data_IF_337174195893
#
_entry.id   IF_337174195893
#
_cell.length_a   1.000
_cell.length_b   1.000
_cell.length_c   1.000
_cell.angle_alpha   90.00
_cell.angle_beta   90.00
_cell.angle_gamma   90.00
#
_symmetry.space_group_name_H-M   'P 1'
#
loop_
_entity.id
_entity.type
_entity.pdbx_description
1 polymer ?
#
# COMPACT_ATOMS: atom_id res chain seq x y z
N UNK A 1 -11.08 26.40 -70.32
CA UNK A 1 -10.43 25.77 -69.23
C UNK A 1 -9.36 27.08 -69.50
N UNK A 2 -9.35 27.80 -68.25
CA UNK A 2 -8.43 28.70 -68.66
C UNK A 2 -6.73 28.76 -68.81
N UNK A 3 -6.51 29.85 -69.40
CA UNK A 3 -5.09 30.02 -70.15
C UNK A 3 -4.28 30.05 -69.17
N UNK A 4 -4.44 30.61 -68.08
CA UNK A 4 -2.99 30.50 -66.90
C UNK A 4 -3.33 29.00 -65.96
N UNK A 5 -4.01 27.94 -66.05
CA UNK A 5 -3.96 27.00 -65.88
C UNK A 5 -2.75 26.53 -66.49
N UNK A 6 -3.16 26.44 -67.95
CA UNK A 6 -2.02 25.85 -68.39
C UNK A 6 -0.77 26.89 -69.04
N UNK A 7 -0.86 27.95 -68.54
CA UNK A 7 0.43 28.65 -68.00
C UNK A 7 1.19 27.74 -67.20
N UNK A 8 0.54 27.79 -66.09
CA UNK A 8 1.16 27.00 -64.80
C UNK A 8 1.48 25.78 -64.89
N UNK A 9 0.75 24.84 -65.57
CA UNK A 9 1.48 23.66 -65.52
C UNK A 9 2.55 23.58 -66.88
N UNK A 10 2.62 24.35 -67.91
CA UNK A 10 3.43 24.49 -68.40
C UNK A 10 4.90 24.96 -68.19
N UNK A 11 4.79 25.94 -67.30
CA UNK A 11 5.81 26.77 -66.27
C UNK A 11 6.56 25.43 -65.44
N UNK A 12 5.68 24.25 -64.94
CA UNK A 12 5.98 23.68 -63.69
C UNK A 12 6.47 22.64 -64.17
N UNK A 13 6.69 21.88 -65.47
CA UNK A 13 6.73 20.79 -66.30
C UNK A 13 7.82 21.27 -67.04
N UNK A 14 8.01 22.81 -67.42
CA UNK A 14 9.45 23.22 -67.81
C UNK A 14 10.73 23.00 -66.93
N UNK A 15 10.05 23.80 -65.22
CA UNK A 15 11.05 23.21 -64.05
C UNK A 15 11.65 21.91 -64.16
N UNK A 16 10.28 20.97 -63.97
CA UNK A 16 10.25 19.70 -63.30
C UNK A 16 11.03 19.08 -65.04
N UNK A 17 11.19 19.37 -66.14
CA UNK A 17 11.97 19.09 -67.06
C UNK A 17 13.46 19.89 -67.18
N UNK A 18 13.65 20.83 -66.94
CA UNK A 18 14.55 21.07 -66.75
C UNK A 18 15.53 20.81 -65.03
N UNK A 19 15.20 20.37 -64.14
CA UNK A 19 15.90 19.61 -62.67
C UNK A 19 16.01 18.12 -63.51
N UNK A 20 15.62 17.59 -64.64
CA UNK A 20 15.43 15.98 -65.12
C UNK A 20 16.63 15.78 -65.88
N UNK A 21 16.44 16.74 -66.44
CA UNK A 21 17.80 17.06 -67.89
C UNK A 21 19.63 17.24 -67.13
N UNK A 22 19.20 18.41 -66.04
CA UNK A 22 20.28 18.26 -64.60
C UNK A 22 20.73 17.18 -64.33
N UNK A 23 19.71 16.37 -63.87
CA UNK A 23 20.15 14.93 -63.15
C UNK A 23 20.79 13.69 -64.29
N UNK A 24 19.89 14.24 -65.45
CA UNK A 24 20.78 12.96 -66.81
C UNK A 24 22.35 13.86 -66.94
N UNK A 25 22.16 14.51 -67.08
CA UNK A 25 23.56 15.16 -67.59
C UNK A 25 24.79 14.95 -66.57
N UNK A 26 24.81 14.47 -65.19
CA UNK A 26 25.66 13.95 -64.23
C UNK A 26 26.73 12.94 -64.16
N UNK A 27 26.20 12.48 -65.22
CA UNK A 27 27.06 10.81 -65.82
C UNK A 27 27.97 11.49 -67.19
N UNK A 28 28.07 12.31 -67.62
CA UNK A 28 28.97 13.21 -68.81
C UNK A 28 29.35 14.59 -68.56
N UNK A 29 29.71 14.93 -67.92
CA UNK A 29 30.72 16.01 -67.16
C UNK A 29 32.09 15.86 -68.01
N UNK A 30 32.18 16.98 -69.11
CA UNK A 30 33.63 17.12 -69.41
C UNK A 30 34.28 17.91 -69.06
N UNK A 31 35.45 17.87 -68.53
CA UNK A 31 36.48 19.16 -67.82
C UNK A 31 36.51 20.15 -68.71
N UNK A 32 35.60 21.17 -68.23
CA UNK A 32 36.03 22.42 -69.19
C UNK A 32 36.71 23.32 -68.88
N UNK A 33 37.86 23.96 -69.53
CA UNK A 33 38.85 25.10 -68.73
C UNK A 33 37.91 26.08 -68.16
N UNK A 34 39.02 26.17 -66.58
CA UNK A 34 38.86 26.98 -65.70
C UNK A 34 38.20 28.35 -66.44
N UNK A 35 38.21 29.02 -67.00
CA UNK A 35 37.72 30.31 -67.58
C UNK A 35 36.25 30.63 -67.40
N UNK A 36 35.90 29.55 -67.71
CA UNK A 36 34.09 29.87 -67.99
C UNK A 36 33.33 29.44 -66.17
N UNK A 37 33.94 29.18 -65.27
CA UNK A 37 33.21 28.80 -64.11
C UNK A 37 33.15 30.15 -63.27
N UNK A 38 34.03 31.37 -63.35
CA UNK A 38 34.38 32.45 -62.54
C UNK A 38 33.46 33.20 -63.06
N UNK A 39 32.74 33.42 -63.88
CA UNK A 39 31.28 34.16 -64.69
C UNK A 39 29.82 33.99 -64.31
N UNK A 40 29.92 32.26 -63.45
CA UNK A 40 28.79 31.67 -63.31
C UNK A 40 28.64 31.33 -61.79
N UNK A 41 29.62 31.18 -61.26
CA UNK A 41 29.70 30.88 -59.61
C UNK A 41 28.92 31.25 -59.03
N UNK A 42 28.58 33.06 -59.09
CA UNK A 42 27.85 33.19 -57.80
C UNK A 42 26.37 33.46 -58.24
N UNK A 43 25.86 32.42 -58.79
CA UNK A 43 24.64 32.03 -59.24
C UNK A 43 24.47 30.61 -58.40
N UNK A 44 25.13 29.78 -58.31
CA UNK A 44 25.31 28.27 -58.12
C UNK A 44 26.01 28.50 -56.41
N UNK A 45 26.34 29.50 -55.90
CA UNK A 45 26.41 30.22 -54.43
C UNK A 45 25.46 30.44 -53.74
N UNK A 46 24.33 30.89 -54.75
CA UNK A 46 23.23 31.53 -53.97
C UNK A 46 22.13 29.97 -53.75
N UNK A 47 22.15 29.39 -54.55
CA UNK A 47 21.07 28.05 -54.72
C UNK A 47 21.79 27.11 -53.27
N UNK A 48 23.25 26.82 -53.21
CA UNK A 48 23.12 26.00 -52.21
C UNK A 48 23.14 26.36 -50.88
N UNK A 49 23.32 27.27 -50.51
CA UNK A 49 22.75 28.28 -49.10
C UNK A 49 20.96 28.09 -49.18
N UNK A 50 20.62 28.70 -50.00
CA UNK A 50 19.15 28.35 -49.44
C UNK A 50 18.55 27.10 -49.59
N UNK A 51 19.45 25.75 -49.68
CA UNK A 51 18.81 24.40 -49.42
C UNK A 51 19.34 24.13 -48.06
N UNK A 52 20.27 24.08 -47.75
CA UNK A 52 20.84 23.93 -46.54
C UNK A 52 19.94 25.01 -45.97
N UNK A 53 19.50 26.21 -45.77
CA UNK A 53 18.71 26.85 -44.74
C UNK A 53 17.03 26.13 -44.61
N UNK A 54 16.47 25.74 -45.42
CA UNK A 54 15.48 25.12 -45.73
C UNK A 54 15.53 23.71 -45.09
N UNK A 55 15.96 22.51 -45.19
CA UNK A 55 15.91 21.82 -44.32
C UNK A 55 16.44 22.22 -42.97
N UNK A 56 17.26 22.92 -42.75
CA UNK A 56 17.44 23.20 -41.14
C UNK A 56 16.16 23.83 -40.75
N UNK A 57 15.81 24.40 -41.06
CA UNK A 57 14.42 25.19 -41.08
C UNK A 57 13.13 24.12 -40.75
N UNK A 58 13.16 23.40 -41.87
CA UNK A 58 12.09 22.05 -41.62
C UNK A 58 12.26 21.46 -40.64
N UNK A 59 13.24 20.91 -40.71
CA UNK A 59 13.93 20.08 -39.13
C UNK A 59 13.64 20.49 -38.50
N UNK A 60 13.94 21.67 -37.61
CA UNK A 60 13.71 22.76 -36.36
C UNK A 60 12.37 23.25 -36.70
N UNK A 61 11.18 22.93 -37.32
CA UNK A 61 9.58 22.66 -37.01
C UNK A 61 9.11 21.58 -37.27
N UNK A 62 9.53 20.32 -37.30
CA UNK A 62 9.15 19.11 -37.21
C UNK A 62 9.55 18.72 -35.62
N UNK A 63 10.85 18.89 -35.15
CA UNK A 63 11.70 18.62 -34.32
C UNK A 63 10.44 19.66 -33.03
N UNK A 64 10.43 20.80 -33.31
CA UNK A 64 9.63 21.85 -32.73
C UNK A 64 8.24 20.78 -32.01
N UNK A 65 7.41 20.35 -32.89
CA UNK A 65 5.72 20.07 -32.79
C UNK A 65 6.44 18.69 -32.31
N UNK A 66 7.38 17.56 -32.28
CA UNK A 66 7.72 16.76 -31.75
C UNK A 66 7.71 16.95 -29.56
N UNK A 67 8.45 17.93 -29.60
CA UNK A 67 9.34 18.24 -28.44
C UNK A 67 7.71 19.17 -27.72
N UNK A 68 7.25 19.61 -28.21
CA UNK A 68 6.00 20.40 -27.99
C UNK A 68 4.73 19.40 -27.85
N UNK A 69 4.42 18.18 -28.74
CA UNK A 69 3.66 17.07 -28.09
C UNK A 69 4.14 16.23 -26.75
N UNK A 70 5.25 15.85 -27.11
CA UNK A 70 5.58 15.21 -25.94
C UNK A 70 5.66 15.91 -24.51
N UNK A 71 5.82 17.26 -24.30
CA UNK A 71 5.67 18.28 -23.43
C UNK A 71 4.04 18.75 -22.55
N UNK A 72 3.33 18.24 -24.13
CA UNK A 72 1.98 18.37 -23.53
C UNK A 72 1.50 16.94 -22.95
N UNK A 73 2.70 16.29 -23.21
CA UNK A 73 1.78 14.11 -22.79
C UNK A 73 2.12 14.12 -21.17
N UNK A 74 3.59 15.11 -21.46
CA UNK A 74 4.21 14.55 -20.06
C UNK A 74 3.41 15.60 -18.72
N UNK A 75 3.52 16.56 -19.27
CA UNK A 75 2.39 17.84 -18.74
C UNK A 75 0.92 17.03 -18.08
N UNK A 76 -0.39 15.88 -19.62
CA UNK A 76 -1.23 15.76 -18.91
C UNK A 76 -1.05 14.50 -18.08
N UNK A 77 -0.42 13.71 -17.94
CA UNK A 77 0.56 12.53 -17.36
C UNK A 77 0.78 13.15 -15.86
N UNK A 78 1.39 14.15 -15.86
CA UNK A 78 1.57 14.98 -14.76
C UNK A 78 0.55 15.69 -13.59
N UNK A 79 -0.52 15.69 -14.08
CA UNK A 79 -1.27 16.45 -13.63
C UNK A 79 -2.38 15.27 -13.61
N UNK A 80 -2.34 14.36 -14.22
CA UNK A 80 -3.43 13.48 -13.63
C UNK A 80 -2.89 12.21 -12.77
N UNK A 81 -1.39 12.21 -12.62
CA UNK A 81 -0.85 11.70 -11.50
C UNK A 81 -0.97 12.32 -10.15
N UNK A 82 -0.93 13.75 -10.41
CA UNK A 82 -0.65 14.49 -9.41
C UNK A 82 -2.52 14.43 -8.47
N UNK A 83 -3.56 14.47 -9.30
CA UNK A 83 -4.79 14.53 -8.93
C UNK A 83 -5.33 13.04 -8.33
N UNK A 84 -4.57 11.77 -8.92
CA UNK A 84 -4.52 10.76 -8.12
C UNK A 84 -4.11 10.76 -6.85
N UNK A 85 -2.69 11.26 -6.74
CA UNK A 85 -2.38 11.20 -5.52
C UNK A 85 -2.62 12.13 -4.74
N UNK A 86 -3.28 12.82 -5.03
CA UNK A 86 -4.25 14.10 -4.21
C UNK A 86 -5.66 13.24 -3.67
N UNK A 87 -6.29 12.07 -4.65
CA UNK A 87 -7.27 11.44 -4.26
C UNK A 87 -6.59 10.38 -3.47
N UNK A 88 -6.10 9.81 -3.19
CA UNK A 88 -5.06 8.74 -2.66
C UNK A 88 -4.90 9.00 -1.15
N UNK A 89 -4.29 10.33 -1.58
CA UNK A 89 -4.06 10.86 0.27
C UNK A 89 -4.92 11.22 0.73
N UNK A 90 -5.97 12.37 0.36
CA UNK A 90 -7.00 12.43 0.91
C UNK A 90 -8.20 11.22 1.23
N UNK A 91 -8.31 10.47 1.17
CA UNK A 91 -9.05 8.84 0.90
C UNK A 91 -8.10 8.22 2.06
N UNK A 92 -6.95 8.19 2.52
CA UNK A 92 -6.03 7.59 3.42
C UNK A 92 -5.75 8.66 4.78
N UNK A 93 -6.49 9.83 4.70
CA UNK A 93 -6.60 10.59 5.45
C UNK A 93 -7.99 10.46 6.20
N UNK A 94 -8.77 10.52 5.06
CA UNK A 94 -10.44 10.21 5.56
C UNK A 94 -10.65 8.53 6.81
N UNK A 95 -10.08 7.34 5.64
CA UNK A 95 -9.74 6.54 6.55
C UNK A 95 -8.26 6.16 8.02
N UNK A 96 -8.00 7.16 7.71
CA UNK A 96 -7.07 7.27 9.17
C UNK A 96 -7.87 8.14 10.33
N UNK A 97 -8.59 9.39 9.69
CA UNK A 97 -9.15 9.44 10.81
C UNK A 97 -10.34 8.73 10.89
N UNK A 98 -11.00 8.33 10.37
CA UNK A 98 -11.99 6.96 10.65
C UNK A 98 -11.41 5.59 11.71
N UNK A 99 -10.31 5.58 11.32
CA UNK A 99 -9.54 4.30 12.42
C UNK A 99 -9.32 5.42 13.72
N UNK A 100 -8.99 6.54 13.75
CA UNK A 100 -8.32 7.50 15.35
C UNK A 100 -9.64 7.93 15.67
N UNK A 101 -10.92 8.37 15.27
CA UNK A 101 -12.26 8.39 16.04
C UNK A 101 -12.59 6.99 16.56
N UNK A 102 -12.69 5.66 15.80
CA UNK A 102 -12.79 4.74 16.41
C UNK A 102 -11.44 4.23 17.53
N UNK A 103 -10.11 4.20 17.70
CA UNK A 103 -9.66 4.23 18.36
C UNK A 103 -9.26 4.92 19.97
N UNK A 104 -9.27 6.64 19.75
CA UNK A 104 -9.17 6.95 20.78
C UNK A 104 -10.80 7.43 21.25
N UNK A 105 -11.78 7.01 20.93
CA UNK A 105 -12.86 6.93 21.43
C UNK A 105 -13.96 5.41 22.10
N UNK A 106 -13.16 4.41 21.29
CA UNK A 106 -14.16 3.14 21.32
C UNK A 106 -13.91 2.34 22.05
N UNK A 107 -12.58 1.90 23.26
CA UNK A 107 -12.85 1.03 23.82
C UNK A 107 -13.24 1.12 25.27
N UNK A 108 -13.89 2.13 25.49
CA UNK A 108 -15.03 2.04 26.74
C UNK A 108 -14.76 1.99 27.61
N UNK A 109 -13.70 2.26 28.48
CA UNK A 109 -13.27 1.74 29.43
C UNK A 109 -14.36 2.05 30.58
N UNK A 110 -14.55 1.15 31.48
CA UNK A 110 -15.08 1.05 32.22
C UNK A 110 -14.55 1.32 33.57
N UNK A 111 -13.57 0.74 33.68
CA UNK A 111 -13.26 0.55 35.29
C UNK A 111 -11.59 0.60 35.28
N UNK A 112 -10.45 0.92 35.76
CA UNK A 112 -9.53 0.32 36.44
C UNK A 112 -9.36 0.01 37.89
N UNK A 113 -8.77 -1.55 37.34
CA UNK A 113 -8.66 -2.43 38.51
C UNK A 113 -7.47 -2.94 39.07
N UNK A 114 -7.53 -3.13 40.73
CA UNK A 114 -6.31 -3.47 41.11
C UNK A 114 -6.08 -4.55 40.96
N UNK A 115 -4.80 -5.64 40.58
CA UNK A 115 -4.82 -7.09 40.45
C UNK A 115 -4.37 -7.43 41.89
N UNK A 116 -5.68 -8.37 43.05
CA UNK A 116 -5.23 -8.70 44.32
C UNK A 116 -4.59 -10.14 44.41
N UNK A 117 -4.79 -11.10 43.52
CA UNK A 117 -4.09 -12.27 43.43
C UNK A 117 -4.09 -12.72 41.92
N UNK A 118 -3.11 -13.86 41.69
CA UNK A 118 -3.44 -14.36 40.90
C UNK A 118 -3.17 -16.22 41.05
N UNK A 119 -3.58 -16.93 40.26
CA UNK A 119 -4.01 -18.49 40.63
C UNK A 119 -2.47 -19.05 40.17
N UNK A 120 -1.85 -19.56 41.29
CA UNK A 120 -0.16 -20.10 40.62
C UNK A 120 -0.11 -21.50 40.03
N UNK A 121 -1.45 -22.34 40.22
CA UNK A 121 -1.93 -23.94 40.32
C UNK A 121 -1.32 -24.32 39.20
N UNK A 122 -1.04 -23.38 37.78
CA UNK A 122 -0.63 -23.39 36.51
C UNK A 122 -1.87 -24.28 35.53
N UNK A 123 -3.00 -25.16 36.05
CA UNK A 123 -3.78 -25.44 35.80
C UNK A 123 -5.07 -24.57 35.24
N UNK A 124 -5.29 -23.88 35.60
CA UNK A 124 -6.23 -22.84 35.42
C UNK A 124 -5.49 -21.45 36.01
N UNK A 125 -5.88 -20.59 34.46
CA UNK A 125 -5.01 -19.11 34.81
C UNK A 125 -5.97 -18.29 35.13
N UNK A 126 -6.64 -17.77 36.33
CA UNK A 126 -7.07 -16.73 37.17
C UNK A 126 -6.69 -15.36 37.62
N UNK A 127 -7.14 -14.10 37.19
CA UNK A 127 -6.69 -13.34 38.14
C UNK A 127 -7.82 -12.81 38.79
N UNK A 128 -8.07 -12.00 39.92
CA UNK A 128 -8.40 -11.32 41.22
C UNK A 128 -8.56 -10.23 41.01
N UNK A 129 -9.56 -9.82 41.01
CA UNK A 129 -9.50 -7.98 40.69
C UNK A 129 -9.86 -7.46 42.02
N UNK A 130 -9.27 -5.88 42.78
CA UNK A 130 -10.12 -5.16 43.44
C UNK A 130 -11.07 -4.59 42.76
N UNK A 131 -11.95 -4.99 42.13
CA UNK A 131 -13.27 -4.22 41.71
C UNK A 131 -13.92 -5.20 41.30
N UNK A 132 -15.50 -4.87 41.61
CA UNK A 132 -16.58 -5.72 41.53
C UNK A 132 -17.85 -4.94 40.47
N UNK A 133 -19.07 -5.31 40.96
CA UNK A 133 -19.99 -4.83 40.09
C UNK A 133 -20.39 -3.22 41.08
N UNK A 134 -20.08 -3.25 41.83
CA UNK A 134 -20.07 -1.71 42.27
C UNK A 134 -19.48 -0.13 41.83
N UNK A 135 -18.16 -0.97 40.93
CA UNK A 135 -17.64 -0.51 40.01
C UNK A 135 -17.91 -0.75 38.58
N UNK A 136 -19.29 -0.92 38.53
CA UNK A 136 -19.23 -1.38 37.14
C UNK A 136 -19.30 -2.60 36.53
N UNK A 137 -18.83 -3.41 36.86
CA UNK A 137 -18.10 -4.39 36.10
C UNK A 137 -18.94 -5.82 35.82
N UNK A 138 -19.14 -6.15 35.24
CA UNK A 138 -20.03 -7.53 34.51
C UNK A 138 -19.07 -8.90 34.28
N UNK A 139 -20.04 -9.64 34.15
CA UNK A 139 -19.45 -11.03 33.42
C UNK A 139 -19.47 -10.70 31.81
N UNK A 140 -18.41 -11.33 31.43
CA UNK A 140 -18.32 -11.27 29.83
C UNK A 140 -17.29 -9.56 29.68
N UNK A 141 -16.82 -8.98 30.45
CA UNK A 141 -16.22 -7.74 30.37
C UNK A 141 -14.93 -8.16 29.51
N UNK A 142 -14.28 -7.33 28.79
CA UNK A 142 -12.78 -7.67 28.30
C UNK A 142 -11.92 -6.90 29.43
N UNK A 143 -10.82 -7.84 29.69
CA UNK A 143 -9.50 -7.03 30.79
C UNK A 143 -8.27 -7.02 29.41
N UNK A 144 -7.74 -5.60 29.92
CA UNK A 144 -6.45 -5.09 29.04
C UNK A 144 -5.84 -4.71 29.88
N UNK A 145 -4.17 -4.41 29.28
CA UNK A 145 -3.27 -3.66 30.05
C UNK A 145 -2.97 -2.64 29.20
N UNK A 146 -1.72 -1.66 29.17
CA UNK A 146 -0.90 -1.03 27.77
C UNK A 146 -0.52 -1.93 27.28
N UNK A 147 0.22 -2.95 27.89
CA UNK A 147 1.00 -4.15 26.74
C UNK A 147 0.06 -5.02 25.92
N UNK A 148 -1.29 -5.23 26.29
CA UNK A 148 -2.06 -6.64 25.49
C UNK A 148 -3.17 -6.62 26.61
N UNK A 149 -3.97 -7.68 26.08
CA UNK A 149 -5.02 -8.44 26.48
C UNK A 149 -4.71 -9.15 27.42
N UNK A 150 -5.49 -9.31 28.23
CA UNK A 150 -5.61 -9.91 29.81
C UNK A 150 -6.38 -11.40 29.97
N UNK A 151 -7.54 -11.02 28.95
CA UNK A 151 -8.73 -11.97 29.71
C UNK A 151 -10.01 -11.52 29.26
N UNK A 152 -10.96 -11.95 29.77
CA UNK A 152 -12.55 -11.56 30.17
C UNK A 152 -12.81 -11.98 31.62
N UNK A 153 -13.83 -11.28 31.80
CA UNK A 153 -14.54 -11.49 33.63
C UNK A 153 -15.00 -12.47 33.67
N UNK A 154 -15.07 -13.84 34.46
CA UNK A 154 -15.82 -14.39 34.25
C UNK A 154 -17.21 -14.54 35.91
N UNK A 155 -16.40 -13.74 36.76
CA UNK A 155 -17.09 -14.34 38.03
C UNK A 155 -17.35 -12.54 38.35
N UNK A 156 -18.39 -11.85 39.04
CA UNK A 156 -18.57 -10.57 39.49
C UNK A 156 -19.01 -10.54 41.01
N UNK A 157 -18.62 -9.93 41.77
CA UNK A 157 -19.19 -10.19 43.44
C UNK A 157 -19.10 -8.27 43.49
N UNK A 158 -19.81 -7.76 45.01
CA UNK A 158 -19.80 -6.29 44.54
C UNK A 158 -18.29 -5.44 44.91
N UNK A 159 -17.62 -6.47 45.61
CA UNK A 159 -16.21 -5.70 45.66
C UNK A 159 -14.67 -6.19 44.81
N UNK A 160 -15.47 -7.43 44.18
CA UNK A 160 -14.01 -8.12 43.49
C UNK A 160 -14.91 -8.98 41.85
N UNK A 161 -14.03 -9.26 40.95
CA UNK A 161 -14.41 -10.01 39.83
C UNK A 161 -12.99 -11.09 39.88
N UNK A 162 -13.40 -12.10 38.85
CA UNK A 162 -12.75 -13.00 38.64
C UNK A 162 -12.57 -13.43 37.27
N UNK A 163 -11.28 -12.90 36.78
CA UNK A 163 -10.70 -13.20 35.00
C UNK A 163 -10.38 -13.94 34.75
N UNK A 164 -10.84 -14.39 34.14
CA UNK A 164 -10.28 -15.85 33.01
C UNK A 164 -9.38 -15.39 31.74
N UNK A 165 -8.14 -15.82 32.05
CA UNK A 165 -6.67 -15.12 31.36
C UNK A 165 -6.99 -15.54 29.72
N UNK A 166 -5.91 -15.27 29.19
CA UNK A 166 -5.59 -15.24 27.55
C UNK A 166 -4.98 -16.78 27.75
N UNK A 167 -4.22 -16.75 29.10
CA UNK A 167 -3.47 -18.25 28.80
C UNK A 167 -4.33 -19.75 29.51
N UNK A 168 -5.27 -19.46 30.07
CA UNK A 168 -6.27 -20.49 30.54
C UNK A 168 -6.71 -21.55 29.36
N UNK A 169 -6.17 -23.03 29.33
CA UNK A 169 -6.97 -23.68 28.12
C UNK A 169 -8.14 -23.64 27.79
N UNK A 170 -9.50 -23.52 28.64
CA UNK A 170 -10.68 -23.12 28.02
C UNK A 170 -10.51 -21.86 27.48
N UNK A 171 -9.50 -20.52 27.33
CA UNK A 171 -9.64 -19.95 26.82
C UNK A 171 -9.68 -19.58 25.11
N UNK A 172 -10.32 -18.55 24.91
CA UNK A 172 -11.08 -18.78 23.46
C UNK A 172 -10.80 -17.51 22.92
N UNK A 173 -9.45 -16.78 22.20
CA UNK A 173 -9.80 -15.72 21.97
C UNK A 173 -9.48 -15.33 19.94
N UNK A 174 -10.52 -14.70 19.68
CA UNK A 174 -10.63 -14.42 17.99
C UNK A 174 -9.52 -13.43 18.02
N UNK A 175 -8.46 -14.34 16.93
CA UNK A 175 -7.33 -13.38 16.60
C UNK A 175 -7.19 -13.20 15.21
N UNK A 176 -6.70 -11.90 15.11
CA UNK A 176 -5.97 -11.82 13.59
C UNK A 176 -4.39 -11.34 13.20
N UNK A 177 -3.75 -11.62 12.86
CA UNK A 177 -2.50 -11.09 12.13
C UNK A 177 -2.27 -9.27 12.13
N UNK A 178 -1.66 -8.72 12.75
CA UNK A 178 -1.27 -7.42 12.25
C UNK A 178 -0.42 -7.39 10.85
N UNK A 179 -1.47 -6.15 10.15
CA UNK A 179 -0.83 -5.93 8.80
C UNK A 179 -1.22 -7.09 7.84
N UNK A 180 -1.16 -8.56 7.74
CA UNK A 180 -2.04 -9.17 7.23
C UNK A 180 -3.30 -9.74 7.21
N UNK A 181 -3.79 -10.17 5.69
CA UNK A 181 -4.63 -11.14 5.84
C UNK A 181 -4.52 -11.93 6.92
N UNK A 182 -5.35 -12.37 7.36
CA UNK A 182 -5.53 -14.33 8.28
C UNK A 182 -6.07 -13.85 9.63
N UNK A 183 -6.89 -14.60 9.66
CA UNK A 183 -7.94 -15.01 10.96
C UNK A 183 -7.91 -16.41 11.57
N UNK A 184 -7.69 -16.09 13.08
CA UNK A 184 -7.68 -17.62 13.41
C UNK A 184 -7.99 -17.65 14.98
N UNK A 185 -7.91 -18.58 16.10
CA UNK A 185 -8.21 -18.75 17.56
C UNK A 185 -7.60 -19.10 18.12
N UNK A 186 -6.90 -18.23 18.92
CA UNK A 186 -6.16 -18.31 20.02
C UNK A 186 -6.54 -19.41 21.26
N UNK A 187 -6.00 -20.05 21.26
CA UNK A 187 -6.10 -20.96 22.89
C UNK A 187 -4.99 -20.66 24.05
N UNK A 188 -5.12 -21.04 25.21
CA UNK A 188 -4.13 -20.79 26.12
C UNK A 188 -3.21 -22.29 25.94
N UNK A 189 -2.35 -21.89 25.97
CA UNK A 189 -1.58 -23.32 26.01
C UNK A 189 -0.60 -23.21 27.21
N UNK A 190 -0.84 -24.11 28.15
CA UNK A 190 0.24 -24.06 29.50
C UNK A 190 1.39 -24.40 29.01
N UNK A 191 2.86 -24.24 30.16
CA UNK A 191 2.93 -23.01 30.94
C UNK A 191 2.67 -21.88 30.34
N UNK A 192 3.11 -21.01 29.56
CA UNK A 192 3.18 -20.11 29.37
C UNK A 192 2.86 -19.33 27.97
N UNK A 193 2.59 -20.09 27.26
CA UNK A 193 2.18 -19.63 25.73
C UNK A 193 0.56 -19.73 24.95
N UNK A 194 0.48 -19.13 23.68
CA UNK A 194 -0.99 -19.45 23.11
C UNK A 194 -0.32 -20.06 22.09
N UNK A 195 -1.43 -20.82 22.01
CA UNK A 195 -1.73 -21.83 20.46
C UNK A 195 -2.52 -20.91 19.75
N UNK A 196 -2.02 -20.65 18.71
CA UNK A 196 -3.05 -19.88 17.41
C UNK A 196 -2.92 -20.78 15.91
N UNK A 197 -4.78 -21.15 16.26
CA UNK A 197 -4.73 -21.20 14.69
C UNK A 197 -5.48 -20.72 13.26
N UNK A 198 -4.92 -20.76 12.76
CA UNK A 198 -5.33 -19.58 11.56
C UNK A 198 -5.32 -20.35 10.43
N UNK A 199 -5.98 -20.24 9.13
CA UNK A 199 -6.32 -20.20 7.88
C UNK A 199 -5.04 -20.62 7.19
N UNK A 200 -4.75 -21.36 6.87
CA UNK A 200 -3.38 -22.38 6.25
C UNK A 200 -2.49 -21.65 5.23
N UNK A 201 -3.63 -20.53 3.98
CA UNK A 201 -3.31 -19.15 3.49
C UNK A 201 -2.76 -18.45 4.06
N UNK A 202 -2.80 -18.38 5.00
CA UNK A 202 -1.97 -16.90 5.67
C UNK A 202 -0.57 -17.20 5.83
N UNK A 203 0.30 -16.17 5.13
CA UNK A 203 1.57 -15.69 5.62
C UNK A 203 1.71 -15.30 6.95
N UNK A 204 2.34 -16.05 7.53
CA UNK A 204 2.88 -15.78 8.91
C UNK A 204 4.68 -16.30 8.77
N UNK A 205 5.19 -15.43 9.47
CA UNK A 205 6.27 -15.51 10.01
C UNK A 205 6.76 -15.36 11.51
N UNK A 206 7.66 -15.81 12.66
CA UNK A 206 8.23 -15.37 13.70
C UNK A 206 8.63 -14.14 13.47
N UNK A 207 7.75 -13.10 14.51
CA UNK A 207 8.17 -11.64 15.07
C UNK A 207 6.71 -11.24 14.59
N UNK A 208 6.07 -12.08 13.94
CA UNK A 208 4.48 -11.29 13.33
C UNK A 208 3.37 -10.75 14.62
N UNK A 209 2.64 -10.01 15.00
CA UNK A 209 2.08 -9.12 15.84
C UNK A 209 0.90 -10.31 15.68
N UNK A 210 0.03 -10.69 16.81
CA UNK A 210 -1.31 -11.62 16.70
C UNK A 210 -2.25 -10.09 17.39
N UNK A 211 -3.31 -9.69 17.15
CA UNK A 211 -4.41 -8.72 17.74
C UNK A 211 -5.34 -9.95 18.01
N UNK A 212 -6.27 -8.41 18.63
CA UNK A 212 -7.69 -9.49 18.67
C UNK A 212 -8.70 -9.06 17.36
N UNK A 213 -9.48 -9.75 16.93
CA UNK A 213 -10.52 -9.38 15.90
C UNK A 213 -10.99 -10.39 15.11
N UNK A 214 -11.68 -11.41 15.99
CA UNK A 214 -12.41 -12.07 14.83
C UNK A 214 -13.76 -11.62 14.37
N UNK A 215 -14.67 -11.56 13.86
CA UNK A 215 -16.06 -11.26 13.57
C UNK A 215 -17.24 -11.36 14.48
N UNK A 216 -17.09 -12.53 15.23
CA UNK A 216 -17.40 -12.17 15.84
C UNK A 216 -17.18 -12.65 17.90
N UNK A 217 -17.33 -11.90 18.41
CA UNK A 217 -16.31 -12.20 19.94
C UNK A 217 -16.47 -11.19 21.07
N UNK A 218 -15.71 -11.35 21.83
CA UNK A 218 -16.37 -11.05 23.53
C UNK A 218 -15.57 -9.54 23.41
N UNK A 219 -14.45 -9.50 23.02
CA UNK A 219 -12.92 -8.57 22.60
C UNK A 219 -12.90 -7.89 21.87
N UNK A 220 -13.00 -6.47 21.90
CA UNK A 220 -12.81 -5.33 21.22
C UNK A 220 -11.77 -5.20 20.02
N UNK A 221 -11.59 -5.45 18.51
CA UNK A 221 -10.57 -5.45 18.12
C UNK A 221 -9.76 -4.54 17.84
N UNK A 222 -8.05 -5.47 17.75
CA UNK A 222 -6.68 -4.69 17.51
C UNK A 222 -6.32 -4.73 19.00
N UNK A 223 -6.37 -5.00 19.87
CA UNK A 223 -5.80 -5.24 21.39
C UNK A 223 -4.84 -6.51 21.11
N UNK A 224 -3.82 -5.56 21.06
CA UNK A 224 -2.22 -7.29 21.01
C UNK A 224 -2.36 -8.09 21.89
N UNK A 225 -2.59 -9.28 21.10
CA UNK A 225 -2.77 -10.67 22.49
C UNK A 225 -1.11 -11.40 22.50
N UNK A 226 -0.24 -11.39 20.97
CA UNK A 226 1.16 -11.77 21.81
C UNK A 226 1.73 -11.76 20.17
N UNK A 227 2.98 -12.20 20.20
CA UNK A 227 4.10 -12.18 18.88
C UNK A 227 4.09 -13.78 18.66
N UNK A 228 4.33 -14.09 17.48
CA UNK A 228 4.82 -14.91 16.74
C UNK A 228 5.71 -15.81 17.36
N UNK A 229 6.17 -17.17 18.00
CA UNK A 229 7.49 -17.44 17.84
C UNK A 229 7.91 -18.65 17.02
N UNK A 230 6.61 -19.57 16.89
CA UNK A 230 6.92 -20.22 15.64
C UNK A 230 5.95 -20.76 15.16
N UNK A 231 6.53 -21.30 14.26
CA UNK A 231 4.94 -21.33 12.92
C UNK A 231 5.34 -22.88 13.15
N UNK A 232 4.41 -23.95 12.92
CA UNK A 232 4.80 -25.24 13.47
C UNK A 232 4.32 -25.96 11.82
N UNK A 233 5.03 -27.15 11.51
CA UNK A 233 4.88 -27.72 9.91
C UNK A 233 3.41 -28.17 10.05
N UNK A 234 2.99 -27.88 8.79
CA UNK A 234 1.92 -27.96 7.90
C UNK A 234 1.85 -29.81 7.54
N UNK A 235 1.31 -30.70 8.12
CA UNK A 235 1.03 -32.03 7.81
C UNK A 235 0.46 -32.00 6.36
N UNK A 236 0.48 -32.29 5.19
CA UNK A 236 -0.55 -32.95 4.22
C UNK A 236 -1.93 -32.86 4.79
N UNK A 237 -2.93 -31.95 3.84
CA UNK A 237 -4.29 -32.29 4.19
C UNK A 237 -4.70 -31.38 5.62
N UNK A 238 -3.79 -31.01 6.46
CA UNK A 238 -4.16 -30.06 7.54
C UNK A 238 -4.82 -28.62 6.91
N UNK A 239 -6.49 -28.43 7.48
CA UNK A 239 -7.05 -27.79 7.26
C UNK A 239 -7.07 -26.31 8.14
N UNK A 240 -5.87 -25.97 9.04
CA UNK A 240 -5.14 -24.91 9.75
C UNK A 240 -3.98 -25.05 9.86
N UNK A 241 -3.07 -23.73 9.89
CA UNK A 241 -2.06 -23.37 10.08
C UNK A 241 -1.92 -23.26 11.97
N UNK A 242 -0.79 -23.88 12.76
CA UNK A 242 -0.68 -23.66 14.13
C UNK A 242 0.58 -23.17 14.40
N UNK A 243 0.40 -21.94 14.94
CA UNK A 243 0.92 -21.25 15.33
C UNK A 243 1.56 -20.98 17.16
N UNK A 244 2.32 -21.39 17.35
CA UNK A 244 3.37 -20.87 18.70
C UNK A 244 3.62 -19.28 19.35
N UNK A 245 2.81 -18.62 19.85
CA UNK A 245 2.85 -17.67 20.40
C UNK A 245 2.86 -17.27 21.81
N UNK A 246 3.67 -16.07 22.26
CA UNK A 246 4.22 -15.62 23.29
C UNK A 246 3.19 -14.48 23.85
N UNK A 247 2.53 -14.52 24.53
CA UNK A 247 1.66 -13.67 24.98
C UNK A 247 2.61 -12.32 25.21
N UNK A 248 1.60 -11.31 24.57
CA UNK A 248 2.50 -9.69 25.29
C UNK A 248 2.23 -9.40 26.40
N UNK A 249 1.20 -10.13 27.08
CA UNK A 249 1.96 -9.81 29.07
C UNK A 249 1.86 -10.33 29.83
N UNK A 250 2.87 -10.07 30.81
CA UNK A 250 3.51 -10.79 31.58
C UNK A 250 2.32 -11.24 33.02
N UNK A 251 1.42 -12.03 33.23
CA UNK A 251 0.51 -11.84 34.06
C UNK A 251 1.09 -11.82 35.78
N UNK A 252 2.38 -12.48 35.63
CA UNK A 252 3.28 -12.23 37.24
C UNK A 252 3.17 -10.65 37.71
N UNK A 253 3.35 -10.18 36.56
CA UNK A 253 3.82 -8.65 37.06
C UNK A 253 2.99 -7.58 36.67
N UNK A 254 1.13 -8.03 36.83
CA UNK A 254 0.35 -6.86 36.89
C UNK A 254 -0.15 -6.33 38.30
N UNK A 255 0.13 -5.44 38.33
CA UNK A 255 -0.60 -4.69 39.21
C UNK A 255 -1.85 -4.12 39.00
N UNK A 256 -1.82 -3.84 37.72
CA UNK A 256 -3.29 -3.01 37.41
C UNK A 256 -3.70 -3.34 35.95
N UNK A 257 -5.09 -3.52 35.82
CA UNK A 257 -5.58 -3.42 34.49
C UNK A 257 -6.82 -2.91 33.95
N UNK A 258 -7.20 -2.89 33.34
CA UNK A 258 -8.29 -1.83 32.59
C UNK A 258 -9.60 -2.65 32.29
N UNK A 259 -11.09 -2.34 32.27
CA UNK A 259 -11.79 -3.14 32.16
C UNK A 259 -12.42 -2.20 30.98
N UNK A 260 -12.92 -3.11 29.91
CA UNK A 260 -13.36 -2.80 28.23
C UNK A 260 -15.01 -3.29 28.93
N UNK A 261 -16.10 -1.61 28.39
CA UNK A 261 -17.12 -2.24 27.93
C UNK A 261 -17.33 -3.75 26.76
N UNK A 262 -18.15 -4.73 27.13
CA UNK A 262 -18.18 -5.66 26.37
C UNK A 262 -19.14 -5.07 24.65
N UNK A 263 -18.86 -5.54 23.57
CA UNK A 263 -19.33 -5.69 22.43
C UNK A 263 -20.71 -5.86 22.40
#
# INVERSE_FOLDING_TARGET
>A
MSDTAIRRALLVGLLLLGVLLATLTRQSAPTLPGEFAARTAPLFGYSFRLGQNVKASLAAIFDRRDLRAEQRKMQAELQQLRQENQRLTLENRKLQAALRVQTVQGLGVVAVAPVIDDDPSGLYRRLYLGAGSAQGLRVGMPVTTASGLVGVITEVTPNNAVVRTVLDPESRVGVRLAGAPGRGIAYGAPPSMLRVEIAPEASVKPGDKVVSGALQGLYPAGITVGIVEQVLPISPGALKKVLMVRPAVQLSLLEEVQVLKPL
#
